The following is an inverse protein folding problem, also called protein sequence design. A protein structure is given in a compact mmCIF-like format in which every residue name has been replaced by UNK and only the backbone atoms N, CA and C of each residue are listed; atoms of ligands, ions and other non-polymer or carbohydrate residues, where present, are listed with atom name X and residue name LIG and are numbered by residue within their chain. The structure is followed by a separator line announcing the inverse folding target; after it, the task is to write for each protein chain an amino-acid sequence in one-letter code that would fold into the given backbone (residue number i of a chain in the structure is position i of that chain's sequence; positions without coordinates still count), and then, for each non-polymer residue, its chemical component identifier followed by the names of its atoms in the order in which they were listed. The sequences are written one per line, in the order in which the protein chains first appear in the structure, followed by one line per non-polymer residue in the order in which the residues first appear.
data_IF_053906928903
#
_entry.id   IF_053906928903
#
_cell.length_a   1.000
_cell.length_b   1.000
_cell.length_c   1.000
_cell.angle_alpha   90.00
_cell.angle_beta   90.00
_cell.angle_gamma   90.00
#
_symmetry.space_group_name_H-M   'P 1'
#
loop_
_entity.id
_entity.type
_entity.pdbx_description
1 polymer ?
#
# COMPACT_ATOMS: atom_id res chain seq x y z
N UNK A 1 -11.78 -34.44 13.61
CA UNK A 1 -12.23 -33.30 14.16
C UNK A 1 -10.85 -32.18 14.41
N UNK A 2 -9.66 -32.61 14.68
CA UNK A 2 -8.46 -31.43 15.08
C UNK A 2 -8.24 -30.49 14.04
N UNK A 3 -8.47 -30.69 12.64
CA UNK A 3 -8.20 -29.56 11.73
C UNK A 3 -9.71 -28.82 11.50
N UNK A 4 -10.53 -29.34 11.81
CA UNK A 4 -12.14 -28.36 11.64
C UNK A 4 -11.62 -27.03 12.70
N UNK A 5 -11.66 -27.38 13.70
CA UNK A 5 -11.59 -26.31 14.78
C UNK A 5 -10.44 -25.37 14.15
N UNK A 6 -9.32 -25.63 13.79
CA UNK A 6 -8.39 -24.72 13.17
C UNK A 6 -8.90 -23.87 11.83
N UNK A 7 -9.85 -24.58 10.68
CA UNK A 7 -9.91 -23.86 10.43
C UNK A 7 -11.03 -22.76 10.35
N UNK A 8 -12.03 -22.89 10.93
CA UNK A 8 -13.12 -22.26 11.62
C UNK A 8 -12.72 -21.07 12.09
N UNK A 9 -11.41 -21.31 13.29
CA UNK A 9 -10.76 -20.33 13.91
C UNK A 9 -9.83 -19.30 12.87
N UNK A 10 -9.66 -19.49 11.79
CA UNK A 10 -8.68 -18.92 11.02
C UNK A 10 -9.56 -18.27 9.77
N UNK A 11 -11.12 -18.59 9.44
CA UNK A 11 -12.31 -18.36 8.79
C UNK A 11 -12.78 -17.05 9.23
N UNK A 12 -12.94 -17.08 11.09
CA UNK A 12 -13.84 -16.00 11.79
C UNK A 12 -12.81 -15.21 12.33
N UNK A 13 -11.32 -15.51 12.21
CA UNK A 13 -10.34 -14.24 12.81
C UNK A 13 -10.85 -12.57 12.22
N UNK A 14 -11.18 -12.99 10.86
CA UNK A 14 -11.26 -11.36 10.16
C UNK A 14 -12.65 -10.67 10.99
N UNK A 15 -13.70 -11.84 11.12
CA UNK A 15 -14.64 -11.18 11.74
C UNK A 15 -14.95 -10.71 12.95
N UNK A 16 -14.00 -10.99 14.02
CA UNK A 16 -13.60 -10.83 15.60
C UNK A 16 -13.38 -9.48 15.28
N UNK A 17 -12.69 -9.11 14.34
CA UNK A 17 -11.58 -7.68 14.24
C UNK A 17 -13.01 -6.62 14.07
N UNK A 18 -13.86 -7.26 13.40
CA UNK A 18 -15.29 -6.06 12.90
C UNK A 18 -16.05 -5.98 14.42
N UNK A 19 -16.05 -6.59 15.57
CA UNK A 19 -17.10 -6.64 16.08
C UNK A 19 -16.70 -5.47 17.66
N UNK A 20 -15.44 -5.24 17.68
CA UNK A 20 -14.62 -4.56 18.67
C UNK A 20 -14.52 -3.21 18.37
N UNK A 21 -14.77 -2.88 17.34
CA UNK A 21 -14.25 -1.07 16.92
C UNK A 21 -14.92 -0.33 16.80
N UNK A 22 -15.11 0.59 17.39
CA UNK A 22 -15.61 1.77 16.85
C UNK A 22 -16.09 2.37 15.02
N UNK A 23 -16.86 3.34 14.93
CA UNK A 23 -16.97 3.42 13.35
C UNK A 23 -15.46 4.03 12.95
N UNK A 24 -14.83 4.89 13.89
CA UNK A 24 -13.70 5.65 13.40
C UNK A 24 -12.37 4.54 13.63
N UNK A 25 -12.70 3.36 14.30
CA UNK A 25 -11.26 2.15 14.30
C UNK A 25 -11.64 1.36 12.96
N UNK A 26 -13.28 1.07 12.66
CA UNK A 26 -13.19 0.84 11.57
C UNK A 26 -12.67 1.45 9.91
N UNK A 27 -12.96 2.83 10.00
CA UNK A 27 -12.30 3.44 9.16
C UNK A 27 -10.93 3.62 8.90
N UNK A 28 -10.09 3.77 10.02
CA UNK A 28 -8.81 3.75 10.05
C UNK A 28 -7.83 2.81 9.33
N UNK A 29 -8.65 1.63 10.14
CA UNK A 29 -8.31 0.40 10.01
C UNK A 29 -8.37 -0.34 8.33
N UNK A 30 -9.59 0.50 7.79
CA UNK A 30 -9.89 0.31 6.69
C UNK A 30 -8.73 1.15 5.57
N UNK A 31 -8.74 2.36 5.62
CA UNK A 31 -7.65 3.37 5.33
C UNK A 31 -5.39 2.71 5.31
N UNK A 32 -5.87 2.01 6.46
CA UNK A 32 -4.98 1.33 6.89
C UNK A 32 -4.21 0.28 5.96
N UNK A 33 -5.16 -0.35 5.80
CA UNK A 33 -5.42 -1.60 5.09
C UNK A 33 -4.85 -1.26 3.06
N UNK A 34 -5.98 -0.11 2.92
CA UNK A 34 -5.35 0.06 1.81
C UNK A 34 -4.12 0.83 1.06
N UNK A 35 -3.60 1.75 2.21
CA UNK A 35 -2.52 2.46 2.16
C UNK A 35 -1.64 1.70 2.31
N UNK A 36 -1.36 0.87 3.40
CA UNK A 36 -0.51 -0.43 3.87
C UNK A 36 -0.22 -1.47 2.77
N UNK A 37 -1.18 -2.01 2.50
CA UNK A 37 -1.15 -3.30 2.00
C UNK A 37 -2.00 -3.64 0.53
N UNK A 38 -3.01 -2.82 -0.07
CA UNK A 38 -3.54 -2.70 -1.01
C UNK A 38 -2.35 -2.70 -2.15
N UNK A 39 -1.80 -0.84 -1.56
CA UNK A 39 -0.97 -0.59 -2.65
C UNK A 39 -0.18 -1.18 -3.17
N UNK A 40 0.93 -1.90 -2.31
CA UNK A 40 1.99 -2.34 -2.78
C UNK A 40 1.75 -3.93 -3.39
N UNK A 41 0.78 -4.54 -2.96
CA UNK A 41 0.09 -5.89 -3.88
C UNK A 41 -0.24 -5.59 -4.78
N UNK A 42 -0.62 -4.44 -5.40
CA UNK A 42 -1.04 -3.96 -6.68
C UNK A 42 -0.16 -3.80 -7.28
N UNK A 43 1.54 -2.94 -6.51
CA UNK A 43 2.21 -2.90 -7.70
C UNK A 43 3.22 -4.22 -7.80
N UNK A 44 2.97 -5.11 -6.87
CA UNK A 44 3.16 -6.29 -6.72
C UNK A 44 2.91 -6.72 -8.40
N UNK A 45 2.04 -7.34 -7.77
CA UNK A 45 0.96 -7.80 -8.90
C UNK A 45 1.19 -7.27 -10.72
N UNK A 46 1.43 -5.94 -10.46
CA UNK A 46 1.22 -4.93 -12.01
C UNK A 46 3.29 -5.68 -12.36
N UNK A 47 4.27 -5.38 -11.49
CA UNK A 47 5.16 -6.01 -11.76
C UNK A 47 5.52 -7.41 -12.08
N UNK A 48 4.47 -8.43 -11.76
CA UNK A 48 4.81 -9.61 -12.33
C UNK A 48 3.85 -10.12 -13.62
N UNK A 49 2.82 -9.20 -14.04
CA UNK A 49 2.22 -8.85 -14.97
C UNK A 49 3.39 -8.24 -16.27
N UNK A 50 4.24 -6.71 -15.64
CA UNK A 50 5.01 -6.68 -16.45
C UNK A 50 5.99 -7.62 -16.69
N UNK A 51 6.64 -8.22 -16.01
CA UNK A 51 7.73 -9.24 -16.59
C UNK A 51 7.59 -10.22 -17.64
N UNK A 52 5.93 -10.88 -17.20
CA UNK A 52 5.61 -12.25 -17.74
C UNK A 52 5.35 -11.64 -19.75
N UNK A 53 4.51 -10.01 -19.57
CA UNK A 53 4.60 -9.39 -21.00
C UNK A 53 6.26 -9.05 -21.55
N UNK A 54 7.32 -8.43 -21.13
CA UNK A 54 8.63 -8.78 -21.43
C UNK A 54 8.55 -9.72 -22.03
N UNK A 55 9.11 -10.77 -21.11
CA UNK A 55 9.54 -12.49 -21.52
C UNK A 55 8.68 -13.11 -22.78
N UNK A 56 7.31 -12.67 -22.56
CA UNK A 56 6.58 -12.96 -23.78
C UNK A 56 7.03 -12.99 -25.31
N UNK A 57 7.22 -11.28 -25.07
CA UNK A 57 7.73 -10.45 -26.24
C UNK A 57 9.08 -10.48 -26.77
N UNK A 58 10.30 -11.17 -25.93
CA UNK A 58 11.63 -10.80 -26.01
C UNK A 58 11.97 -12.38 -26.28
N UNK A 59 11.15 -13.27 -25.52
CA UNK A 59 11.53 -14.99 -26.45
C UNK A 59 11.16 -15.46 -27.51
N UNK A 60 9.76 -15.11 -27.55
CA UNK A 60 8.91 -16.10 -28.48
C UNK A 60 8.51 -15.33 -29.38
N UNK A 61 8.46 -14.11 -29.66
CA UNK A 61 9.47 -13.12 -30.67
C UNK A 61 10.32 -13.17 -31.86
N UNK A 62 11.14 -14.02 -31.28
CA UNK A 62 12.70 -13.60 -31.29
C UNK A 62 12.73 -14.39 -32.70
N UNK A 63 12.26 -14.98 -33.37
CA UNK A 63 12.35 -15.93 -34.47
C UNK A 63 12.22 -15.48 -36.22
N UNK A 64 11.71 -14.25 -35.69
CA UNK A 64 11.29 -13.17 -37.22
C UNK A 64 11.96 -11.76 -36.44
N UNK A 65 12.48 -11.13 -37.90
CA UNK A 65 12.93 -10.15 -37.95
C UNK A 65 12.17 -8.61 -37.87
N UNK A 66 11.18 -9.14 -37.95
CA UNK A 66 9.50 -8.10 -37.75
C UNK A 66 9.13 -8.43 -36.30
N UNK A 67 9.08 -9.65 -35.76
CA UNK A 67 9.02 -9.62 -34.14
C UNK A 67 9.65 -9.18 -33.14
N UNK A 68 11.10 -9.12 -33.81
CA UNK A 68 12.30 -8.42 -32.94
C UNK A 68 11.74 -6.90 -32.82
N UNK A 69 11.70 -6.53 -33.86
CA UNK A 69 11.11 -4.84 -33.83
C UNK A 69 10.13 -4.19 -33.13
N UNK A 70 8.83 -5.12 -33.33
CA UNK A 70 7.63 -5.17 -32.65
C UNK A 70 7.67 -5.10 -30.91
N UNK A 71 8.41 -6.33 -30.62
CA UNK A 71 9.02 -6.69 -29.41
C UNK A 71 10.18 -5.89 -28.48
N UNK A 72 10.73 -5.23 -29.37
CA UNK A 72 11.73 -4.06 -29.09
C UNK A 72 10.80 -2.88 -28.25
N UNK A 73 10.11 -2.11 -29.44
CA UNK A 73 8.94 -0.91 -29.09
C UNK A 73 7.94 -1.58 -28.06
N UNK A 74 7.51 -2.54 -28.06
CA UNK A 74 6.80 -2.86 -26.70
C UNK A 74 7.18 -2.87 -25.48
N UNK A 75 8.58 -3.22 -25.35
CA UNK A 75 9.79 -3.35 -24.11
C UNK A 75 9.72 -1.88 -23.60
N UNK A 76 10.41 -1.35 -24.83
CA UNK A 76 10.37 0.76 -24.59
C UNK A 76 9.05 1.04 -23.74
N UNK A 77 7.80 0.40 -24.46
CA UNK A 77 6.93 1.42 -23.87
C UNK A 77 6.63 1.05 -22.65
N UNK A 78 6.73 -0.44 -22.14
CA UNK A 78 6.99 -0.86 -21.26
C UNK A 78 7.39 -0.24 -19.80
N UNK A 79 8.85 -0.02 -20.08
CA UNK A 79 9.74 0.62 -19.44
C UNK A 79 9.58 2.17 -19.52
N UNK A 80 9.11 3.16 -20.25
CA UNK A 80 8.63 4.05 -20.39
C UNK A 80 7.84 4.10 -19.28
N UNK A 81 6.66 3.49 -19.46
CA UNK A 81 5.38 3.48 -18.46
C UNK A 81 5.91 3.29 -17.27
N UNK A 82 6.60 2.22 -16.82
CA UNK A 82 7.17 2.07 -15.52
C UNK A 82 7.91 3.17 -15.04
N UNK A 83 9.01 3.59 -15.67
CA UNK A 83 9.92 5.17 -15.33
C UNK A 83 8.86 6.42 -15.28
N UNK A 84 7.68 6.38 -16.06
CA UNK A 84 6.90 7.93 -15.48
C UNK A 84 6.25 7.46 -14.12
N UNK A 85 5.58 6.37 -13.98
CA UNK A 85 5.04 6.05 -13.02
C UNK A 85 5.39 5.98 -11.44
N UNK A 86 7.13 5.85 -11.77
CA UNK A 86 8.11 5.93 -10.55
C UNK A 86 8.28 7.22 -10.19
N UNK A 87 8.26 8.04 -11.64
CA UNK A 87 8.69 9.21 -10.88
C UNK A 87 7.41 10.12 -10.42
N UNK A 88 5.98 9.94 -11.15
CA UNK A 88 4.81 10.77 -10.43
C UNK A 88 5.29 10.51 -8.57
N UNK A 89 5.21 9.00 -8.38
CA UNK A 89 5.36 9.04 -7.43
C UNK A 89 6.41 8.97 -6.53
N UNK A 90 7.74 9.67 -6.91
CA UNK A 90 8.40 9.76 -6.42
C UNK A 90 8.95 11.41 -6.00
N UNK A 91 7.79 12.00 -7.13
CA UNK A 91 8.26 13.39 -6.69
C UNK A 91 6.74 13.35 -5.68
N UNK A 92 5.41 12.64 -5.45
CA UNK A 92 4.86 12.62 -4.03
C UNK A 92 5.19 12.42 -3.06
N UNK A 93 6.16 11.48 -2.97
CA UNK A 93 7.14 11.22 -1.84
C UNK A 93 7.75 12.12 -1.59
N UNK A 94 8.48 12.85 -2.45
CA UNK A 94 9.54 13.94 -1.98
C UNK A 94 8.99 15.13 -1.66
N UNK A 95 7.54 15.60 -1.98
CA UNK A 95 7.14 16.57 -1.50
C UNK A 95 6.17 16.26 0.28
N UNK A 96 5.90 15.09 0.24
CA UNK A 96 5.07 14.77 1.31
C UNK A 96 6.77 14.79 2.60
N UNK A 97 7.76 14.53 1.99
CA UNK A 97 8.77 14.55 3.51
C UNK A 97 9.37 15.66 3.53
N UNK A 98 9.56 16.70 2.12
CA UNK A 98 10.06 17.75 2.25
C UNK A 98 9.16 18.86 2.72
N UNK A 99 7.83 18.47 2.92
CA UNK A 99 6.80 19.50 3.54
C UNK A 99 6.18 18.97 4.97
N UNK A 100 6.85 17.61 5.40
CA UNK A 100 6.81 17.40 6.70
C UNK A 100 5.04 16.75 7.12
N UNK A 101 4.94 16.48 5.50
CA UNK A 101 3.08 16.13 6.00
C UNK A 101 3.16 14.47 6.40
N UNK A 102 4.31 13.81 7.04
CA UNK A 102 4.55 12.77 7.28
C UNK A 102 4.53 12.25 8.72
N UNK A 103 3.98 13.49 9.27
CA UNK A 103 4.00 13.32 10.90
C UNK A 103 2.55 13.66 11.40
N UNK A 104 2.35 12.13 11.95
CA UNK A 104 1.08 11.60 12.73
C UNK A 104 1.06 12.01 14.12
N UNK A 105 1.96 13.74 14.37
CA UNK A 105 1.51 13.82 16.12
C UNK A 105 0.17 14.40 16.15
N UNK A 106 -0.73 13.70 16.86
CA UNK A 106 -2.17 14.53 17.31
C UNK A 106 -1.71 15.89 17.69
N UNK A 107 -2.67 16.57 17.01
CA UNK A 107 -2.81 18.32 17.39
C UNK A 107 -3.06 18.30 18.83
N UNK A 108 -2.24 18.51 19.72
CA UNK A 108 -2.64 18.25 21.21
C UNK A 108 -2.96 19.68 21.57
N UNK A 109 -4.06 19.92 21.96
CA UNK A 109 -4.80 21.50 22.21
C UNK A 109 -3.94 22.06 23.58
N UNK A 110 -3.41 23.46 23.66
CA UNK A 110 -2.36 23.71 24.03
C UNK A 110 -3.03 24.05 25.99
N UNK A 111 -4.29 24.17 26.14
CA UNK A 111 -4.55 23.67 27.45
C UNK A 111 -4.72 22.20 27.87
N UNK A 112 -4.19 21.47 27.40
CA UNK A 112 -4.00 19.98 28.05
C UNK A 112 -2.75 19.96 28.58
N UNK A 113 -1.84 20.96 28.36
CA UNK A 113 -0.21 20.96 29.11
C UNK A 113 -0.95 21.23 30.66
N UNK A 114 -1.65 22.30 31.23
CA UNK A 114 -1.72 22.84 32.05
C UNK A 114 -2.24 22.25 33.91
N UNK A 115 -3.29 21.39 33.22
CA UNK A 115 -3.90 20.41 34.03
C UNK A 115 -3.36 19.05 35.01
N UNK A 116 -2.68 18.75 33.82
CA UNK A 116 -1.86 17.43 34.47
C UNK A 116 -0.56 18.22 35.41
N UNK A 117 0.13 18.87 35.47
CA UNK A 117 0.68 19.91 36.87
C UNK A 117 0.21 20.32 37.90
N UNK A 118 -1.24 20.06 37.87
CA UNK A 118 -1.93 20.78 39.58
C UNK A 118 -2.46 19.48 39.68
N UNK A 119 -2.05 19.14 40.84
CA UNK A 119 -2.43 18.20 41.98
C UNK A 119 -3.76 18.89 42.25
N UNK A 120 -4.58 17.65 41.87
CA UNK A 120 -5.85 17.64 42.55
C UNK A 120 -5.92 18.15 43.58
N UNK A 121 -6.39 19.11 44.41
CA UNK A 121 -6.64 19.54 45.86
C UNK A 121 -8.08 19.12 46.04
N UNK A 122 -7.97 17.95 46.83
CA UNK A 122 -9.73 18.00 47.19
C UNK A 122 -9.82 19.17 48.41
N UNK A 123 -11.23 20.03 48.12
CA UNK A 123 -11.18 20.96 49.32
C UNK A 123 -12.41 20.49 50.38
#
# INVERSE_FOLDING_TARGET
MRYIILTVLLATAPLSVLAADSIDGLVNKGTGFIGGVLIYFLLGLATIVFLFNVTRYFIIGSGDEQGRTKAKTGAMYGIAAFVLISIMWGIVNFLVNGLGLNNSNPIKPDYNSEWELTPYVDE
#
